data_IF_597276035362
#
_entry.id   IF_597276035362
#
_cell.length_a   1.000
_cell.length_b   1.000
_cell.length_c   1.000
_cell.angle_alpha   90.00
_cell.angle_beta   90.00
_cell.angle_gamma   90.00
#
_symmetry.space_group_name_H-M   'P 1'
#
loop_
_entity.id
_entity.type
_entity.pdbx_description
1 polymer ?
#
# COMPACT_ATOMS: atom_id res chain seq x y z
N UNK A 1 -3.29 44.25 -24.81
CA UNK A 1 -3.03 45.11 -25.47
C UNK A 1 -3.30 45.07 -27.05
N UNK A 2 -4.06 46.49 -27.53
CA UNK A 2 -4.63 46.47 -28.58
C UNK A 2 -5.13 48.37 -28.67
N UNK A 3 -4.23 48.99 -29.56
CA UNK A 3 -4.29 50.27 -29.97
C UNK A 3 -5.04 50.69 -30.52
N UNK A 4 -6.21 51.43 -30.62
CA UNK A 4 -6.69 51.78 -31.52
C UNK A 4 -6.88 53.67 -31.56
N UNK A 5 -6.03 54.08 -32.08
CA UNK A 5 -5.92 55.94 -32.06
C UNK A 5 -6.90 56.52 -32.91
N UNK A 6 -8.17 57.39 -32.44
CA UNK A 6 -8.33 58.34 -33.15
C UNK A 6 -8.34 59.57 -32.34
N UNK A 7 -7.67 60.71 -32.97
CA UNK A 7 -7.36 61.85 -32.28
C UNK A 7 -8.34 63.21 -33.09
N UNK A 8 -8.96 63.89 -31.67
CA UNK A 8 -9.68 65.21 -32.43
C UNK A 8 -9.18 66.15 -31.05
N UNK A 9 -8.96 67.16 -31.36
CA UNK A 9 -8.38 68.09 -30.29
C UNK A 9 -9.66 68.88 -29.61
N UNK A 10 -9.71 69.02 -28.57
CA UNK A 10 -9.99 70.66 -28.19
C UNK A 10 -10.08 71.05 -26.11
N UNK A 11 -9.42 72.38 -26.17
CA UNK A 11 -9.40 72.38 -24.46
C UNK A 11 -9.54 71.57 -23.35
N UNK A 12 -8.58 72.32 -22.27
CA UNK A 12 -8.33 71.93 -20.98
C UNK A 12 -9.50 72.08 -19.43
N UNK A 13 -9.23 71.07 -18.74
CA UNK A 13 -9.65 70.97 -17.61
C UNK A 13 -9.09 70.02 -16.99
N UNK A 14 -8.54 70.24 -15.72
CA UNK A 14 -8.66 68.79 -14.85
C UNK A 14 -9.91 68.35 -14.14
N UNK A 15 -10.21 67.48 -14.93
CA UNK A 15 -11.81 66.76 -14.10
C UNK A 15 -11.55 65.72 -13.13
N UNK A 16 -12.03 65.53 -12.27
CA UNK A 16 -11.90 64.16 -11.25
C UNK A 16 -11.88 63.18 -11.55
N UNK A 17 -10.62 62.02 -11.80
CA UNK A 17 -11.13 61.19 -11.75
C UNK A 17 -12.11 60.01 -10.48
N UNK A 18 -12.85 59.78 -10.78
CA UNK A 18 -13.93 59.48 -10.35
C UNK A 18 -13.80 57.58 -10.59
N UNK A 19 -13.08 57.00 -9.45
CA UNK A 19 -12.78 55.68 -9.54
C UNK A 19 -14.34 55.14 -9.03
N UNK A 20 -14.92 54.31 -10.35
CA UNK A 20 -15.96 53.58 -10.80
C UNK A 20 -15.39 52.36 -9.70
N UNK A 21 -15.87 52.16 -8.40
CA UNK A 21 -15.98 50.74 -7.63
C UNK A 21 -16.79 49.95 -8.61
N UNK A 22 -16.31 48.66 -9.69
CA UNK A 22 -16.61 47.69 -9.78
C UNK A 22 -17.14 46.76 -8.60
N UNK A 23 -18.92 47.56 -8.55
CA UNK A 23 -19.57 46.57 -7.28
C UNK A 23 -19.36 45.06 -7.47
N UNK A 24 -18.58 44.38 -6.77
CA UNK A 24 -18.99 42.97 -6.43
C UNK A 24 -20.18 42.76 -5.67
N UNK A 25 -21.60 42.88 -6.86
CA UNK A 25 -22.79 42.32 -6.34
C UNK A 25 -22.84 40.66 -5.93
N UNK A 26 -23.12 40.73 -4.58
CA UNK A 26 -23.11 39.26 -3.71
C UNK A 26 -24.41 38.80 -4.87
N UNK A 27 -24.76 37.40 -5.30
CA UNK A 27 -25.37 36.93 -5.74
C UNK A 27 -26.85 37.21 -5.08
N UNK A 28 -27.82 37.88 -5.54
CA UNK A 28 -28.90 38.31 -4.62
C UNK A 28 -30.23 36.68 -5.13
N UNK A 29 -30.46 35.83 -4.17
CA UNK A 29 -31.24 35.32 -4.64
C UNK A 29 -32.56 35.47 -4.37
N UNK A 30 -33.44 35.03 -5.68
CA UNK A 30 -35.06 35.47 -5.37
C UNK A 30 -35.62 34.64 -4.05
N UNK A 31 -37.08 35.61 -3.76
CA UNK A 31 -37.67 34.84 -2.52
C UNK A 31 -38.01 33.59 -2.61
N UNK A 32 -37.76 33.19 -4.06
CA UNK A 32 -38.24 31.87 -4.22
C UNK A 32 -37.75 30.93 -4.35
N UNK A 33 -36.41 31.18 -4.78
CA UNK A 33 -35.05 30.44 -4.47
C UNK A 33 -35.01 29.82 -2.89
N UNK A 34 -35.00 31.30 -1.85
CA UNK A 34 -35.00 30.93 -0.87
C UNK A 34 -35.98 30.11 0.05
N UNK A 35 -37.25 30.27 -0.35
CA UNK A 35 -38.52 29.43 -0.13
C UNK A 35 -38.26 28.07 -0.09
N UNK A 36 -37.83 27.45 -1.50
CA UNK A 36 -37.26 26.44 -2.06
C UNK A 36 -36.13 25.74 -1.43
N UNK A 37 -35.38 26.40 -0.77
CA UNK A 37 -34.24 25.80 -0.12
C UNK A 37 -34.51 25.89 0.69
N UNK A 38 -35.12 26.83 1.80
CA UNK A 38 -35.48 26.13 3.22
C UNK A 38 -36.57 25.13 3.23
N UNK A 39 -37.87 24.74 2.16
CA UNK A 39 -38.71 23.47 2.56
C UNK A 39 -37.37 22.41 2.52
N UNK A 40 -36.45 22.42 1.35
CA UNK A 40 -35.03 21.09 1.12
C UNK A 40 -34.67 21.42 2.37
N UNK A 41 -34.24 22.00 2.55
CA UNK A 41 -33.11 21.84 4.23
C UNK A 41 -34.40 21.08 5.23
N UNK A 42 -35.20 22.18 5.62
CA UNK A 42 -36.54 21.35 6.62
C UNK A 42 -36.51 19.43 5.97
N UNK A 43 -36.76 19.63 4.93
CA UNK A 43 -37.03 17.77 4.55
C UNK A 43 -35.77 16.82 5.06
N UNK A 44 -34.88 17.59 4.77
CA UNK A 44 -33.69 16.99 4.79
C UNK A 44 -32.84 16.68 6.26
N UNK A 45 -33.05 17.77 7.18
CA UNK A 45 -33.43 17.17 8.26
C UNK A 45 -34.19 16.78 9.46
N UNK A 46 -35.32 16.90 8.63
CA UNK A 46 -36.48 15.97 9.17
C UNK A 46 -35.84 14.51 8.84
N UNK A 47 -35.24 14.50 7.16
CA UNK A 47 -35.02 13.13 7.14
C UNK A 47 -33.76 12.72 7.14
N UNK A 48 -33.30 13.67 8.44
CA UNK A 48 -31.52 13.10 8.70
C UNK A 48 -30.58 12.74 7.50
N UNK A 49 -30.94 13.39 6.34
CA UNK A 49 -30.07 13.05 5.05
C UNK A 49 -29.07 14.59 5.22
N UNK A 50 -28.17 15.04 6.31
CA UNK A 50 -27.33 15.97 6.48
C UNK A 50 -26.41 15.54 6.08
N UNK A 51 -25.03 15.76 4.82
CA UNK A 51 -23.77 15.16 5.26
C UNK A 51 -22.62 16.09 5.07
N UNK A 52 -21.27 16.28 5.20
CA UNK A 52 -20.37 16.73 5.25
C UNK A 52 -19.07 15.74 4.69
N UNK A 53 -18.21 16.60 4.07
CA UNK A 53 -17.38 15.52 2.52
C UNK A 53 -16.07 16.41 3.59
N UNK A 54 -14.95 15.92 3.64
CA UNK A 54 -13.60 16.46 4.04
C UNK A 54 -12.80 15.51 2.53
N UNK A 55 -12.15 16.69 1.67
CA UNK A 55 -11.65 15.97 0.67
C UNK A 55 -12.32 16.31 -0.07
N UNK A 56 -11.21 15.96 -1.61
CA UNK A 56 -12.42 16.31 -2.84
C UNK A 56 -12.66 15.10 -3.73
N UNK A 57 -14.30 14.97 -3.10
CA UNK A 57 -15.24 13.53 -3.07
C UNK A 57 -16.38 14.09 -4.18
N UNK A 58 -15.99 14.79 -5.63
CA UNK A 58 -16.86 15.00 -6.14
C UNK A 58 -18.17 14.03 -6.56
N UNK A 59 -17.65 13.11 -6.88
CA UNK A 59 -18.48 11.81 -6.98
C UNK A 59 -19.66 11.40 -5.98
N UNK A 60 -18.88 11.50 -4.50
CA UNK A 60 -20.33 11.18 -3.47
C UNK A 60 -20.58 12.58 -3.22
N UNK A 61 -20.20 13.49 -3.68
CA UNK A 61 -21.25 14.73 -3.62
C UNK A 61 -22.17 14.81 -3.98
N UNK A 62 -22.29 14.24 -5.57
CA UNK A 62 -23.53 14.17 -6.39
C UNK A 62 -24.36 13.51 -6.49
N UNK A 63 -23.51 12.03 -5.77
CA UNK A 63 -24.79 10.74 -5.60
C UNK A 63 -25.56 11.02 -4.53
N UNK A 64 -24.90 11.87 -3.34
CA UNK A 64 -25.48 12.01 -2.13
C UNK A 64 -26.34 12.90 -2.46
N UNK A 65 -26.19 14.24 -3.01
CA UNK A 65 -26.79 15.58 -3.45
C UNK A 65 -28.16 14.99 -4.54
N UNK A 66 -27.97 13.77 -5.75
CA UNK A 66 -29.00 12.95 -6.57
C UNK A 66 -30.20 12.45 -5.06
N UNK A 67 -29.46 11.93 -4.01
CA UNK A 67 -30.64 11.01 -3.19
C UNK A 67 -31.37 12.05 -2.23
N UNK A 68 -31.24 13.80 -2.81
CA UNK A 68 -31.91 14.67 -1.66
C UNK A 68 -31.20 14.86 -0.32
N UNK A 69 -30.00 14.55 -0.32
CA UNK A 69 -28.84 15.29 0.72
C UNK A 69 -28.72 16.71 0.62
N UNK A 70 -28.21 17.49 1.89
CA UNK A 70 -27.92 18.39 2.23
C UNK A 70 -26.31 18.67 2.67
N UNK A 71 -25.69 19.13 2.08
CA UNK A 71 -24.07 19.23 1.99
C UNK A 71 -23.93 20.32 3.28
N UNK A 72 -23.40 20.15 4.65
CA UNK A 72 -22.77 20.60 5.14
C UNK A 72 -21.37 21.10 5.22
N UNK A 73 -20.77 22.49 4.91
CA UNK A 73 -19.46 22.93 4.51
C UNK A 73 -18.98 22.87 5.93
N UNK A 74 -17.70 22.26 5.99
CA UNK A 74 -16.74 22.98 7.50
C UNK A 74 -16.45 24.33 7.47
N UNK A 75 -16.56 24.55 8.61
CA UNK A 75 -15.86 26.27 9.27
C UNK A 75 -14.44 26.09 9.01
N UNK A 76 -14.08 26.80 7.79
CA UNK A 76 -12.47 26.82 7.10
C UNK A 76 -12.43 26.62 5.69
N UNK A 77 -13.60 25.85 4.85
CA UNK A 77 -13.27 25.19 3.56
C UNK A 77 -13.66 26.50 2.51
N UNK A 78 -14.01 27.91 2.93
CA UNK A 78 -14.63 28.78 2.51
C UNK A 78 -13.49 29.85 1.69
N UNK A 79 -12.26 29.98 1.95
CA UNK A 79 -10.74 30.32 1.82
C UNK A 79 -10.18 29.80 0.58
N UNK A 80 -9.62 28.28 0.63
CA UNK A 80 -8.60 27.76 -0.45
C UNK A 80 -9.20 27.12 -1.77
N UNK A 81 -10.06 27.90 -2.45
CA UNK A 81 -10.56 27.98 -3.68
C UNK A 81 -10.20 29.08 -4.18
N UNK A 82 -8.96 30.34 -3.47
CA UNK A 82 -8.64 31.56 -3.62
C UNK A 82 -8.15 31.86 -2.65
N UNK A 83 -6.61 31.94 -3.32
CA UNK A 83 -5.08 32.54 -2.66
C UNK A 83 -4.29 31.27 -1.41
N UNK A 84 -3.08 30.89 -2.53
CA UNK A 84 -2.54 30.47 -0.96
C UNK A 84 -2.01 31.14 -0.22
N UNK A 85 -2.06 30.40 1.04
CA UNK A 85 -1.33 31.25 2.31
C UNK A 85 -1.54 30.24 3.50
N UNK A 86 -0.72 29.36 3.91
CA UNK A 86 -0.20 28.68 5.60
C UNK A 86 -0.74 29.90 6.59
N UNK A 87 -1.53 29.17 7.81
CA UNK A 87 -1.33 29.70 8.90
C UNK A 87 -1.54 28.40 10.05
N UNK A 88 -0.23 28.08 11.35
CA UNK A 88 -0.15 27.21 11.99
C UNK A 88 -1.20 27.10 13.17
N UNK A 89 -1.81 26.52 13.73
CA UNK A 89 -2.78 27.04 15.40
C UNK A 89 -1.65 25.47 16.44
N UNK A 90 -1.46 26.10 17.57
CA UNK A 90 -0.62 25.45 18.51
C UNK A 90 -1.95 24.81 19.28
N UNK A 91 -1.69 23.58 19.42
CA UNK A 91 -2.40 22.75 20.91
C UNK A 91 -1.73 22.63 22.20
N UNK A 92 -2.84 23.00 23.15
CA UNK A 92 -2.01 23.22 24.28
C UNK A 92 -2.95 21.78 25.02
N UNK A 93 -2.05 21.59 26.07
CA UNK A 93 -2.15 20.31 27.00
C UNK A 93 -3.09 20.62 28.19
N UNK A 94 -3.70 19.49 28.16
CA UNK A 94 -4.63 19.31 29.71
C UNK A 94 -4.17 17.81 29.69
N UNK A 95 -3.97 17.38 31.22
CA UNK A 95 -3.64 16.00 31.63
C UNK A 95 -4.40 15.55 33.15
N UNK A 96 -4.60 14.62 32.77
CA UNK A 96 -5.59 14.12 33.40
C UNK A 96 -5.74 12.64 33.92
N UNK A 97 -5.38 11.68 34.88
CA UNK A 97 -4.92 10.43 35.34
C UNK A 97 -6.32 9.57 35.43
N UNK A 98 -6.22 8.10 35.23
CA UNK A 98 -7.38 7.19 35.32
C UNK A 98 -7.31 6.43 36.42
N UNK A 99 -8.53 5.98 36.58
CA UNK A 99 -8.47 4.85 37.78
C UNK A 99 -9.34 3.28 37.25
N UNK A 100 -8.95 2.49 37.94
CA UNK A 100 -9.29 0.96 37.37
C UNK A 100 -10.64 0.30 36.78
N UNK A 101 -10.40 -0.29 36.08
CA UNK A 101 -11.30 -1.65 35.69
C UNK A 101 -11.89 -1.79 34.41
N UNK A 102 -11.15 -2.55 33.44
CA UNK A 102 -10.55 -4.12 33.50
C UNK A 102 -11.39 -4.88 33.19
N UNK A 103 -11.56 -5.33 31.66
CA UNK A 103 -11.83 -7.02 31.18
C UNK A 103 -12.05 -7.09 29.89
N UNK A 104 -10.98 -6.43 28.93
CA UNK A 104 -10.58 -6.62 27.35
C UNK A 104 -9.39 -6.07 27.09
N UNK A 105 -8.28 -5.88 27.71
CA UNK A 105 -7.23 -5.14 27.55
C UNK A 105 -5.81 -6.11 27.90
N UNK A 106 -6.04 -6.22 26.35
CA UNK A 106 -4.52 -7.02 26.13
C UNK A 106 -4.15 -6.57 24.94
N UNK A 107 -3.64 -5.38 24.74
CA UNK A 107 -2.72 -4.33 23.72
C UNK A 107 -3.23 -2.83 24.15
N UNK A 108 -2.05 -2.19 24.91
CA UNK A 108 -2.43 -0.56 25.22
C UNK A 108 -2.40 0.03 24.16
N UNK A 109 -2.89 1.09 23.75
CA UNK A 109 -2.93 1.97 22.86
C UNK A 109 -1.38 3.10 23.16
N UNK A 110 -0.78 2.43 22.27
CA UNK A 110 0.48 3.02 22.03
C UNK A 110 -0.15 4.34 21.46
N UNK A 111 0.44 5.55 22.37
CA UNK A 111 0.28 7.13 22.40
C UNK A 111 1.57 7.29 21.40
N UNK A 112 1.79 6.36 20.56
CA UNK A 112 3.10 6.95 19.58
C UNK A 112 2.50 6.86 17.84
N UNK A 113 1.24 6.07 17.47
CA UNK A 113 0.48 6.57 16.51
C UNK A 113 -0.36 7.81 15.53
N UNK A 114 0.49 9.16 16.37
CA UNK A 114 0.49 10.13 16.04
C UNK A 114 1.44 11.09 15.41
N UNK A 115 2.85 9.90 15.04
CA UNK A 115 3.26 10.84 14.13
C UNK A 115 3.56 11.42 12.83
N UNK A 116 2.72 11.56 12.59
CA UNK A 116 3.01 12.40 10.94
C UNK A 116 2.86 11.85 10.04
N UNK A 117 1.51 11.83 9.24
CA UNK A 117 1.55 12.11 8.18
C UNK A 117 1.73 13.07 7.28
N UNK A 118 3.02 13.53 7.08
CA UNK A 118 3.28 15.21 6.47
C UNK A 118 2.32 14.89 5.52
N UNK A 119 2.14 16.22 5.17
CA UNK A 119 1.03 16.83 4.27
C UNK A 119 1.69 16.58 2.79
N UNK A 120 0.67 16.15 1.78
CA UNK A 120 0.95 16.91 0.78
C UNK A 120 -0.28 16.30 -0.46
N UNK A 121 -0.09 17.23 -1.37
CA UNK A 121 -1.97 17.23 -2.24
C UNK A 121 -2.29 16.27 -3.19
N UNK A 122 -3.49 16.35 -3.11
CA UNK A 122 -4.70 15.68 -4.10
C UNK A 122 -4.36 14.56 -4.95
N UNK A 123 -5.25 13.38 -4.96
CA UNK A 123 -5.04 12.14 -5.83
C UNK A 123 -3.76 11.67 -6.08
N UNK A 124 -3.75 10.82 -4.74
CA UNK A 124 -2.27 10.43 -4.85
C UNK A 124 -1.65 8.82 -5.85
N UNK A 125 -3.10 8.72 -6.68
CA UNK A 125 -3.08 7.38 -7.38
C UNK A 125 -3.93 7.88 -8.91
N UNK A 126 -4.48 9.17 -9.20
CA UNK A 126 -5.20 9.20 -10.16
C UNK A 126 -6.04 8.15 -10.27
N UNK A 127 -7.04 7.45 -8.99
CA UNK A 127 -8.06 6.56 -9.11
C UNK A 127 -9.40 6.87 -9.77
N UNK A 128 -9.10 8.44 -9.24
CA UNK A 128 -10.51 9.08 -9.77
C UNK A 128 -10.90 9.56 -11.24
N UNK A 129 -10.01 9.52 -12.04
CA UNK A 129 -10.14 9.45 -13.03
C UNK A 129 -10.08 8.45 -14.23
N UNK A 130 -9.24 7.45 -13.63
CA UNK A 130 -9.22 6.33 -14.44
C UNK A 130 -11.06 5.31 -14.01
N UNK A 131 -11.65 5.85 -13.02
CA UNK A 131 -12.88 5.25 -12.19
C UNK A 131 -14.24 6.01 -13.47
N UNK A 132 -13.52 7.52 -12.98
CA UNK A 132 -14.89 7.84 -14.22
C UNK A 132 -14.52 7.84 -15.71
N UNK A 133 -13.83 7.52 -16.30
CA UNK A 133 -13.27 7.33 -17.95
C UNK A 133 -13.67 6.27 -18.05
N UNK A 134 -13.88 4.72 -17.59
CA UNK A 134 -14.50 3.28 -17.70
C UNK A 134 -15.96 3.64 -17.71
N UNK A 135 -16.86 4.60 -16.85
CA UNK A 135 -18.03 4.51 -17.22
C UNK A 135 -18.31 5.42 -18.29
N UNK A 136 -17.48 5.88 -19.30
CA UNK A 136 -18.01 6.61 -20.36
C UNK A 136 -17.54 5.65 -21.71
N UNK A 137 -16.93 4.82 -21.25
CA UNK A 137 -17.05 3.49 -22.41
C UNK A 137 -17.72 2.69 -22.19
N UNK A 138 -18.71 2.36 -21.46
CA UNK A 138 -19.80 0.90 -21.50
C UNK A 138 -21.35 1.76 -21.48
N UNK A 139 -21.54 1.61 -22.53
CA UNK A 139 -23.31 1.58 -22.90
C UNK A 139 -23.75 0.44 -23.22
N UNK A 140 -24.02 -0.51 -22.11
CA UNK A 140 -24.70 -1.77 -21.99
C UNK A 140 -24.84 -2.06 -21.13
N UNK A 141 -26.05 -2.30 -20.26
CA UNK A 141 -26.87 -2.71 -19.36
C UNK A 141 -26.67 -2.03 -18.39
N UNK A 142 -28.03 -1.75 -18.84
CA UNK A 142 -29.49 -0.65 -18.13
C UNK A 142 -30.72 -1.22 -18.94
N UNK A 143 -31.11 -2.64 -19.24
CA UNK A 143 -32.52 -2.69 -19.45
C UNK A 143 -33.14 -3.84 -18.44
N UNK A 144 -34.09 -3.39 -17.94
CA UNK A 144 -34.92 -4.13 -17.04
C UNK A 144 -35.71 -3.47 -16.35
N UNK A 145 -36.80 -2.41 -16.49
CA UNK A 145 -37.78 -2.17 -15.71
C UNK A 145 -37.88 -1.70 -14.32
N UNK A 146 -37.38 -0.53 -13.72
CA UNK A 146 -38.67 0.10 -13.38
C UNK A 146 -39.32 0.87 -13.75
N UNK A 147 -40.52 1.20 -13.76
CA UNK A 147 -41.16 2.76 -13.89
C UNK A 147 -41.43 3.53 -13.13
N UNK A 148 -40.82 4.11 -12.96
CA UNK A 148 -40.67 5.64 -12.17
C UNK A 148 -40.87 6.59 -13.46
N UNK A 149 -42.09 7.42 -12.85
CA UNK A 149 -43.02 8.48 -13.56
C UNK A 149 -42.13 9.59 -13.29
N UNK A 150 -41.60 10.26 -14.48
CA UNK A 150 -40.91 11.79 -14.41
C UNK A 150 -42.14 12.66 -14.28
N UNK A 151 -41.43 13.27 -13.35
CA UNK A 151 -42.03 15.10 -12.96
C UNK A 151 -41.32 15.78 -12.67
N UNK A 152 -40.60 16.50 -13.69
CA UNK A 152 -40.08 17.88 -13.57
C UNK A 152 -39.04 18.61 -12.60
N UNK A 153 -38.86 17.83 -11.78
CA UNK A 153 -37.16 17.53 -10.58
C UNK A 153 -36.28 17.80 -11.46
N UNK A 154 -36.02 17.47 -12.57
CA UNK A 154 -34.49 17.16 -13.11
C UNK A 154 -33.56 18.50 -13.46
N UNK A 155 -34.05 19.89 -14.03
CA UNK A 155 -33.80 20.62 -14.63
C UNK A 155 -32.97 21.59 -13.66
N UNK A 156 -32.96 21.28 -12.58
CA UNK A 156 -32.13 22.93 -11.84
C UNK A 156 -30.73 22.23 -11.74
N UNK A 157 -30.27 21.17 -11.75
CA UNK A 157 -28.87 20.54 -11.36
C UNK A 157 -27.71 21.30 -12.86
N UNK A 158 -28.32 21.56 -13.88
CA UNK A 158 -27.25 21.72 -15.01
C UNK A 158 -26.54 23.36 -14.97
N UNK A 159 -26.87 24.78 -14.14
CA UNK A 159 -26.29 25.97 -14.02
C UNK A 159 -25.86 26.12 -12.62
N UNK A 160 -25.64 25.18 -11.19
CA UNK A 160 -25.67 25.42 -10.03
C UNK A 160 -24.62 25.45 -9.82
N UNK A 161 -24.03 24.44 -10.28
CA UNK A 161 -22.28 23.94 -9.96
C UNK A 161 -20.72 24.64 -9.72
N UNK A 162 -21.47 25.78 -9.57
CA UNK A 162 -19.91 26.42 -9.27
C UNK A 162 -20.12 27.84 -8.16
N UNK A 163 -21.29 27.26 -7.50
CA UNK A 163 -20.90 29.07 -6.43
C UNK A 163 -21.08 28.06 -5.40
N UNK A 164 -20.07 28.49 -4.54
CA UNK A 164 -19.50 28.78 -3.09
C UNK A 164 -20.39 28.92 -1.87
N UNK A 165 -21.75 29.42 -2.44
CA UNK A 165 -22.36 30.17 -1.34
C UNK A 165 -23.67 29.20 -2.05
N UNK A 166 -24.30 28.35 -1.54
CA UNK A 166 -25.70 27.79 -1.16
C UNK A 166 -26.31 28.08 -0.56
N UNK A 167 -27.56 28.73 -0.71
CA UNK A 167 -27.94 29.44 0.56
C UNK A 167 -28.68 28.00 1.61
N UNK A 168 -28.57 26.49 1.08
CA UNK A 168 -28.91 25.54 2.02
C UNK A 168 -27.75 25.53 3.05
N UNK A 169 -26.13 25.36 2.28
CA UNK A 169 -25.29 25.08 3.29
C UNK A 169 -24.95 26.11 4.18
N UNK A 170 -25.63 27.23 4.42
CA UNK A 170 -25.72 28.46 5.12
C UNK A 170 -26.80 27.72 6.61
N UNK A 171 -27.53 27.24 5.74
CA UNK A 171 -28.97 27.04 6.63
C UNK A 171 -29.04 25.88 7.28
N UNK A 172 -27.72 24.89 7.13
CA UNK A 172 -27.86 23.78 7.95
C UNK A 172 -26.19 23.73 8.71
N UNK A 173 -25.69 24.98 8.93
CA UNK A 173 -24.44 25.08 9.51
C UNK A 173 -24.04 25.07 10.83
N UNK A 174 -25.48 24.93 11.77
CA UNK A 174 -25.75 24.39 12.97
C UNK A 174 -26.38 23.28 13.37
N UNK A 175 -26.60 22.57 12.24
CA UNK A 175 -27.21 20.91 11.90
C UNK A 175 -26.37 20.23 12.06
N UNK A 176 -26.64 18.65 13.07
CA UNK A 176 -25.51 17.73 13.14
C UNK A 176 -25.25 16.76 11.18
N UNK A 177 -24.43 16.41 10.92
CA UNK A 177 -24.11 15.79 9.60
C UNK A 177 -24.51 14.25 10.29
N UNK A 178 -25.42 13.36 9.44
CA UNK A 178 -25.44 12.36 9.87
C UNK A 178 -24.97 11.27 8.88
N UNK A 179 -23.99 11.48 8.02
CA UNK A 179 -23.46 11.18 6.55
C UNK A 179 -21.35 11.54 7.29
N UNK A 180 -20.46 11.36 6.97
CA UNK A 180 -19.05 12.35 7.30
C UNK A 180 -18.35 11.37 6.17
N UNK A 181 -18.00 11.94 5.74
CA UNK A 181 -16.49 10.98 4.24
C UNK A 181 -15.79 12.21 4.55
N UNK A 182 -14.33 11.49 5.03
CA UNK A 182 -12.96 12.03 5.15
C UNK A 182 -12.29 11.07 4.37
N UNK A 183 -10.77 11.96 3.82
CA UNK A 183 -9.94 11.04 3.68
C UNK A 183 -9.17 10.10 4.53
N UNK A 184 -8.86 10.71 6.30
CA UNK A 184 -7.95 10.78 7.11
C UNK A 184 -9.26 9.86 8.39
N UNK A 185 -9.08 9.01 8.79
CA UNK A 185 -9.76 8.84 10.32
C UNK A 185 -9.60 9.50 11.10
N UNK A 186 -8.79 10.66 11.89
CA UNK A 186 -8.49 11.69 12.72
C UNK A 186 -9.11 12.81 12.73
N UNK A 187 -9.83 12.55 11.20
CA UNK A 187 -10.84 13.94 11.19
C UNK A 187 -12.35 13.70 11.34
N UNK A 188 -12.70 12.29 11.71
CA UNK A 188 -13.76 11.36 12.63
C UNK A 188 -13.75 11.18 14.27
N UNK A 189 -12.34 10.78 13.77
CA UNK A 189 -12.22 10.49 15.47
C UNK A 189 -11.70 12.00 16.88
N UNK A 190 -11.36 13.02 16.04
CA UNK A 190 -11.83 14.21 16.85
C UNK A 190 -13.54 14.95 17.25
N UNK A 191 -14.05 14.14 16.85
CA UNK A 191 -15.41 13.95 17.07
C UNK A 191 -16.07 13.14 17.79
N UNK A 192 -16.81 13.72 18.76
CA UNK A 192 -17.67 12.84 19.82
C UNK A 192 -19.36 12.71 18.68
N UNK A 193 -19.25 10.92 17.94
CA UNK A 193 -20.22 10.62 17.30
C UNK A 193 -21.30 10.04 17.95
N UNK A 194 -22.74 10.54 17.61
CA UNK A 194 -23.57 9.89 18.09
C UNK A 194 -23.77 8.46 17.76
N UNK A 195 -24.63 7.57 18.15
CA UNK A 195 -24.67 6.31 17.12
C UNK A 195 -25.14 6.13 15.81
N UNK A 196 -26.29 7.00 15.83
CA UNK A 196 -26.83 7.43 14.14
C UNK A 196 -26.26 7.89 13.35
N UNK A 197 -24.94 8.42 13.36
CA UNK A 197 -24.07 8.95 12.59
C UNK A 197 -22.96 7.52 12.18
N UNK A 198 -22.76 7.98 10.37
CA UNK A 198 -22.04 6.81 9.53
C UNK A 198 -20.98 7.82 9.48
N UNK A 199 -19.39 7.15 9.39
CA UNK A 199 -18.39 7.50 8.89
C UNK A 199 -17.79 6.07 8.02
N UNK A 200 -16.76 7.04 7.37
CA UNK A 200 -16.29 6.12 6.14
C UNK A 200 -14.90 5.33 6.45
N UNK A 201 -14.69 5.01 8.08
CA UNK A 201 -13.73 5.10 8.99
C UNK A 201 -14.16 4.28 10.61
N UNK A 202 -12.87 3.32 10.49
CA UNK A 202 -13.32 2.65 12.28
C UNK A 202 -12.31 3.13 12.97
N UNK A 203 -12.04 3.51 13.81
CA UNK A 203 -10.84 4.26 15.48
C UNK A 203 -9.62 3.36 15.29
N UNK A 204 -10.14 2.14 14.65
CA UNK A 204 -8.77 0.95 14.61
C UNK A 204 -7.89 0.30 13.47
N UNK A 205 -7.76 0.63 12.74
CA UNK A 205 -7.74 -0.05 11.40
C UNK A 205 -5.88 -0.67 11.42
N UNK A 206 -4.83 0.10 12.27
CA UNK A 206 -3.20 -0.35 12.33
C UNK A 206 -3.08 -1.69 12.37
N UNK A 207 -4.17 -2.86 12.63
CA UNK A 207 -3.75 -4.42 12.54
C UNK A 207 -3.56 -4.52 11.00
N UNK A 208 -4.39 -4.37 10.04
CA UNK A 208 -4.00 -4.62 8.95
C UNK A 208 -3.68 -3.94 7.94
N UNK A 209 -3.60 -1.93 8.03
CA UNK A 209 -2.98 -1.26 7.22
C UNK A 209 -1.55 -1.05 7.34
N UNK A 210 -0.78 -1.05 8.71
CA UNK A 210 0.27 -1.33 8.92
C UNK A 210 1.02 -2.67 8.46
N UNK A 211 2.47 -3.28 7.71
CA UNK A 211 3.28 -3.70 7.68
C UNK A 211 3.39 -4.86 9.23
N UNK A 212 3.90 -4.17 9.77
CA UNK A 212 4.26 -4.78 11.59
C UNK A 212 3.42 -5.89 11.50
N UNK A 213 1.49 -5.00 11.64
CA UNK A 213 0.41 -5.51 12.17
C UNK A 213 0.48 -6.50 11.09
N UNK A 214 -0.08 -6.80 10.08
CA UNK A 214 -0.77 -7.84 9.19
C UNK A 214 0.58 -9.02 9.31
N UNK A 215 2.03 -8.59 9.32
CA UNK A 215 2.88 -9.92 9.63
C UNK A 215 2.16 -10.64 10.94
N UNK A 216 2.13 -9.26 12.25
CA UNK A 216 1.94 -10.57 13.55
C UNK A 216 0.22 -10.77 13.34
N UNK A 217 -0.84 -10.56 12.41
CA UNK A 217 -2.11 -11.16 12.58
C UNK A 217 -1.87 -12.29 11.87
N UNK A 218 -1.06 -12.60 10.86
CA UNK A 218 -1.40 -13.60 9.74
C UNK A 218 -0.46 -14.68 10.84
N UNK A 219 0.42 -14.42 11.52
CA UNK A 219 1.30 -15.33 12.23
C UNK A 219 0.21 -15.76 13.12
N UNK A 220 -0.83 -15.51 13.79
CA UNK A 220 -1.71 -15.79 14.24
C UNK A 220 -3.13 -16.39 13.90
N UNK A 221 -2.81 -16.74 12.54
CA UNK A 221 -4.32 -16.76 11.61
C UNK A 221 -4.44 -18.36 12.34
N UNK A 222 -3.78 -19.63 12.43
CA UNK A 222 -3.61 -20.56 12.91
C UNK A 222 -4.56 -21.02 13.94
N UNK A 223 -4.95 -19.73 14.63
CA UNK A 223 -5.83 -19.57 16.10
C UNK A 223 -7.89 -19.28 15.06
N UNK A 224 -7.68 -18.69 14.40
CA UNK A 224 -8.90 -18.66 13.37
C UNK A 224 -9.45 -19.43 12.18
N UNK A 225 -8.25 -19.53 11.23
CA UNK A 225 -8.32 -20.50 10.18
C UNK A 225 -7.23 -21.84 9.98
N UNK A 226 -7.48 -22.64 9.51
CA UNK A 226 -6.77 -23.65 8.79
C UNK A 226 -5.75 -23.44 7.66
N UNK A 227 -6.15 -22.05 7.04
CA UNK A 227 -5.46 -21.80 5.95
C UNK A 227 -3.62 -21.55 6.38
N UNK A 228 -2.87 -22.15 5.65
CA UNK A 228 -1.13 -22.08 5.98
C UNK A 228 -1.01 -20.65 5.30
N UNK A 229 -0.69 -19.76 6.43
CA UNK A 229 -0.44 -18.45 5.71
C UNK A 229 1.14 -18.01 4.37
N UNK A 230 1.49 -18.91 4.71
CA UNK A 230 3.05 -19.30 3.79
C UNK A 230 2.45 -19.39 2.23
N UNK A 231 0.67 -19.88 2.38
CA UNK A 231 0.63 -20.35 1.18
C UNK A 231 -0.28 -18.29 -0.33
N UNK A 232 -0.17 -17.48 0.68
CA UNK A 232 -0.49 -16.20 0.17
C UNK A 232 -0.26 -15.16 0.52
N UNK A 233 1.00 -15.33 1.74
CA UNK A 233 1.70 -14.44 1.92
C UNK A 233 3.30 -14.59 2.35
N UNK A 234 3.57 -13.76 1.55
CA UNK A 234 5.26 -14.01 1.67
C UNK A 234 5.72 -14.16 3.22
N UNK A 235 6.79 -15.17 3.22
CA UNK A 235 7.55 -14.97 4.91
C UNK A 235 7.67 -13.44 5.18
N UNK A 236 8.34 -13.41 6.22
CA UNK A 236 8.12 -12.39 7.07
C UNK A 236 8.40 -12.22 8.66
N UNK A 237 9.61 -11.50 9.15
CA UNK A 237 9.94 -11.23 10.73
C UNK A 237 10.05 -10.08 10.79
N UNK A 238 10.46 -9.83 12.02
CA UNK A 238 10.18 -8.51 12.98
C UNK A 238 11.55 -8.35 13.32
N UNK A 239 12.51 -7.46 12.83
CA UNK A 239 13.83 -7.33 13.45
C UNK A 239 14.03 -6.99 14.52
N UNK A 240 12.97 -6.48 15.08
CA UNK A 240 13.10 -5.86 16.38
C UNK A 240 12.92 -7.09 17.51
N UNK A 241 12.44 -8.15 17.27
CA UNK A 241 12.58 -9.26 17.80
C UNK A 241 13.29 -10.22 17.94
N UNK A 242 14.03 -10.39 19.13
CA UNK A 242 14.83 -11.20 19.27
C UNK A 242 15.25 -12.46 18.68
N UNK A 243 13.84 -13.18 18.77
CA UNK A 243 13.81 -14.68 18.39
C UNK A 243 13.11 -14.79 17.14
N UNK A 244 12.37 -13.28 16.24
CA UNK A 244 12.01 -13.50 14.90
C UNK A 244 13.55 -13.47 14.27
N UNK A 245 14.65 -12.07 14.70
CA UNK A 245 15.76 -11.78 13.94
C UNK A 245 16.08 -13.16 14.02
N UNK A 246 16.29 -14.33 14.55
CA UNK A 246 17.14 -15.23 14.76
C UNK A 246 16.91 -16.49 13.81
N UNK A 247 15.48 -16.19 13.83
CA UNK A 247 14.17 -16.93 12.76
C UNK A 247 14.84 -16.75 11.29
N UNK A 248 14.69 -15.39 10.93
CA UNK A 248 15.18 -14.52 9.90
C UNK A 248 16.19 -15.27 9.62
N UNK A 249 17.70 -15.11 10.23
CA UNK A 249 18.95 -15.43 10.22
C UNK A 249 19.12 -16.94 9.21
N UNK A 250 18.14 -18.00 10.11
CA UNK A 250 18.04 -19.00 9.99
C UNK A 250 17.25 -19.46 8.63
N UNK A 251 16.45 -18.96 8.29
CA UNK A 251 15.45 -18.94 6.65
C UNK A 251 16.24 -18.38 6.06
N UNK A 252 17.66 -17.27 6.16
CA UNK A 252 17.88 -16.80 5.05
C UNK A 252 19.33 -17.58 5.01
N UNK A 253 19.79 -18.58 5.34
CA UNK A 253 20.90 -19.19 5.36
C UNK A 253 20.25 -20.96 4.94
N UNK A 254 18.97 -21.14 5.51
CA UNK A 254 18.08 -22.12 4.55
C UNK A 254 17.67 -21.84 3.20
N UNK A 255 17.13 -20.65 2.66
CA UNK A 255 17.14 -20.19 1.26
C UNK A 255 18.90 -20.06 0.70
N UNK A 256 19.71 -19.77 1.16
CA UNK A 256 21.12 -19.94 0.29
C UNK A 256 21.15 -20.91 -0.20
N UNK A 257 21.13 -21.92 0.82
CA UNK A 257 21.32 -23.62 0.42
C UNK A 257 20.78 -23.74 -0.68
N UNK A 258 19.31 -23.84 -0.17
CA UNK A 258 18.39 -24.29 -1.51
C UNK A 258 18.86 -23.93 -2.89
N UNK A 259 18.73 -22.33 -2.72
CA UNK A 259 19.15 -21.72 -3.93
C UNK A 259 20.90 -21.97 -4.73
N UNK A 260 21.66 -22.31 -3.14
CA UNK A 260 23.32 -22.87 -4.20
C UNK A 260 22.56 -24.09 -4.83
N UNK A 261 22.03 -25.19 -4.99
CA UNK A 261 21.76 -26.94 -5.11
C UNK A 261 20.64 -25.90 -6.46
N UNK A 262 20.13 -25.28 -6.74
CA UNK A 262 18.84 -24.25 -7.69
C UNK A 262 19.94 -23.99 -9.18
N UNK A 263 20.74 -23.24 -8.68
CA UNK A 263 21.69 -22.47 -9.73
C UNK A 263 23.12 -23.40 -10.35
N UNK A 264 23.16 -24.37 -9.07
CA UNK A 264 24.24 -25.30 -9.61
C UNK A 264 23.72 -26.35 -10.75
N UNK A 265 22.51 -27.15 -10.25
CA UNK A 265 22.06 -27.93 -11.35
C UNK A 265 21.48 -27.12 -12.57
N UNK A 266 20.85 -26.18 -12.87
CA UNK A 266 20.58 -25.39 -13.68
C UNK A 266 21.46 -25.08 -14.73
N UNK A 267 22.56 -24.69 -14.20
CA UNK A 267 24.30 -24.74 -15.07
C UNK A 267 24.69 -25.86 -15.01
N UNK A 268 24.44 -27.01 -14.46
CA UNK A 268 24.76 -28.54 -15.11
C UNK A 268 24.36 -28.95 -16.07
N UNK A 269 23.00 -28.70 -16.32
CA UNK A 269 22.16 -28.72 -17.39
C UNK A 269 22.05 -27.75 -18.57
N UNK A 270 22.54 -26.87 -18.99
CA UNK A 270 23.04 -26.04 -19.73
C UNK A 270 24.44 -26.93 -20.70
N UNK A 271 25.58 -26.68 -19.69
CA UNK A 271 26.67 -27.43 -20.27
C UNK A 271 26.16 -29.07 -20.43
N UNK A 272 25.55 -29.63 -20.51
CA UNK A 272 24.84 -30.55 -21.23
C UNK A 272 24.62 -30.49 -22.45
N UNK A 273 23.96 -29.66 -22.51
CA UNK A 273 22.88 -28.60 -23.75
C UNK A 273 23.99 -28.14 -24.38
N UNK A 274 24.91 -27.88 -24.10
CA UNK A 274 25.59 -26.62 -24.93
C UNK A 274 26.33 -27.84 -25.81
N UNK A 275 26.60 -29.48 -25.83
CA UNK A 275 27.69 -30.10 -26.74
C UNK A 275 27.31 -29.87 -28.49
N UNK A 276 26.80 -28.88 -28.97
CA UNK A 276 26.62 -28.61 -30.06
C UNK A 276 27.52 -27.46 -30.25
N UNK A 277 28.95 -27.51 -31.16
CA UNK A 277 30.00 -26.82 -31.10
C UNK A 277 30.00 -25.35 -31.91
N UNK A 278 29.35 -24.53 -31.23
CA UNK A 278 29.51 -23.05 -31.53
C UNK A 278 30.49 -21.93 -31.13
N UNK A 279 31.69 -21.71 -31.35
CA UNK A 279 32.36 -21.02 -30.33
C UNK A 279 31.82 -19.00 -30.79
N UNK A 280 31.30 -18.41 -29.39
CA UNK A 280 31.53 -17.08 -29.58
C UNK A 280 32.71 -17.02 -28.35
N UNK A 281 33.04 -15.59 -28.93
CA UNK A 281 34.14 -15.08 -28.05
C UNK A 281 33.48 -14.16 -27.40
N UNK A 282 33.57 -14.00 -25.53
CA UNK A 282 33.42 -12.71 -25.27
C UNK A 282 34.21 -12.22 -24.81
N UNK A 283 35.11 -11.04 -25.17
CA UNK A 283 36.18 -10.06 -24.82
C UNK A 283 35.46 -9.43 -23.47
N UNK A 284 36.23 -9.95 -22.04
CA UNK A 284 35.89 -8.71 -21.18
C UNK A 284 37.53 -9.10 -20.38
N UNK A 285 38.01 -8.35 -19.78
CA UNK A 285 39.19 -8.60 -18.94
C UNK A 285 38.94 -9.25 -17.84
N UNK A 286 39.95 -10.56 -17.57
CA UNK A 286 39.83 -11.51 -16.70
C UNK A 286 40.60 -11.44 -15.37
N UNK A 287 39.72 -10.39 -14.10
CA UNK A 287 40.52 -10.07 -13.14
C UNK A 287 40.79 -11.16 -12.58
N UNK A 288 42.11 -11.25 -12.31
CA UNK A 288 42.56 -12.74 -12.08
C UNK A 288 41.57 -13.79 -11.05
N UNK A 289 42.69 -15.16 -11.21
CA UNK A 289 41.22 -15.97 -11.14
C UNK A 289 41.05 -16.06 -9.42
N UNK A 290 40.03 -16.24 -9.09
CA UNK A 290 39.33 -16.18 -7.91
C UNK A 290 39.79 -17.44 -7.58
N UNK A 291 40.01 -17.22 -6.17
CA UNK A 291 40.18 -18.46 -5.53
C UNK A 291 39.40 -19.82 -5.52
N UNK A 292 39.93 -21.24 -5.50
CA UNK A 292 39.09 -22.47 -6.22
C UNK A 292 38.01 -22.35 -4.67
N UNK A 293 36.58 -22.72 -5.28
CA UNK A 293 35.99 -22.62 -4.48
C UNK A 293 35.61 -24.36 -3.81
N UNK A 294 35.64 -24.16 -2.20
CA UNK A 294 35.77 -25.21 -1.35
C UNK A 294 34.87 -26.64 -2.30
N UNK A 295 35.17 -27.81 -2.46
CA UNK A 295 34.74 -28.96 -2.90
C UNK A 295 33.77 -29.33 -2.18
N UNK A 296 33.82 -28.77 -0.57
CA UNK A 296 32.15 -29.33 0.40
C UNK A 296 31.16 -28.92 0.03
N UNK A 297 31.10 -27.61 -0.78
CA UNK A 297 30.29 -26.23 -0.93
C UNK A 297 28.66 -27.16 -0.64
N UNK A 298 28.84 -27.79 -2.17
CA UNK A 298 27.51 -28.60 -2.36
C UNK A 298 27.31 -29.70 -1.44
N UNK A 299 27.79 -30.74 -0.95
CA UNK A 299 28.13 -31.71 0.54
C UNK A 299 26.93 -31.16 1.83
N UNK A 300 27.52 -29.56 2.27
CA UNK A 300 26.80 -29.08 3.32
C UNK A 300 25.54 -28.33 2.55
N UNK A 301 25.19 -27.88 1.40
CA UNK A 301 23.95 -27.44 1.17
C UNK A 301 23.10 -28.31 0.71
N UNK A 302 23.38 -29.98 0.48
CA UNK A 302 22.94 -30.92 0.70
C UNK A 302 22.12 -31.75 1.81
N UNK A 303 23.22 -31.46 2.19
CA UNK A 303 23.14 -32.06 4.09
C UNK A 303 22.17 -30.84 4.70
N UNK A 304 22.20 -29.42 4.70
CA UNK A 304 21.92 -29.02 5.23
C UNK A 304 19.88 -28.52 4.68
N UNK A 305 19.69 -28.83 3.23
CA UNK A 305 18.60 -29.41 2.91
C UNK A 305 17.98 -30.24 3.31
N UNK A 306 18.29 -31.56 3.06
CA UNK A 306 18.04 -32.83 3.95
C UNK A 306 17.79 -32.57 5.19
N UNK A 307 18.66 -32.50 5.87
CA UNK A 307 18.09 -31.49 7.41
C UNK A 307 16.78 -30.83 7.65
N UNK A 308 16.66 -29.87 6.82
CA UNK A 308 15.60 -28.97 6.68
C UNK A 308 14.17 -29.84 6.54
N UNK A 309 14.33 -30.99 5.59
CA UNK A 309 13.54 -32.14 4.75
C UNK A 309 13.16 -32.60 6.01
N UNK A 310 13.95 -33.21 6.56
CA UNK A 310 14.05 -34.15 7.87
C UNK A 310 13.21 -33.52 8.87
N UNK A 311 13.16 -32.25 9.17
CA UNK A 311 12.57 -31.81 10.42
C UNK A 311 10.89 -31.39 9.96
N UNK A 312 11.40 -30.82 8.81
CA UNK A 312 9.43 -30.62 8.61
C UNK A 312 8.78 -31.96 8.56
N UNK A 313 9.32 -32.66 8.49
CA UNK A 313 8.71 -34.31 8.39
C UNK A 313 8.68 -34.91 9.76
N UNK A 314 9.06 -34.19 11.11
CA UNK A 314 8.93 -34.81 12.20
C UNK A 314 10.55 -35.46 12.66
N UNK A 315 11.69 -35.69 11.66
CA UNK A 315 12.70 -36.52 11.84
C UNK A 315 13.56 -36.49 13.01
N UNK A 316 13.51 -35.18 13.77
CA UNK A 316 14.12 -34.74 14.35
C UNK A 316 14.17 -34.67 16.03
N UNK A 317 12.81 -35.26 16.27
CA UNK A 317 11.55 -35.66 17.67
C UNK A 317 12.62 -36.40 18.35
N UNK A 318 13.19 -37.56 17.72
CA UNK A 318 13.59 -38.71 18.71
C UNK A 318 15.04 -38.57 18.74
N UNK A 319 15.85 -37.12 18.75
CA UNK A 319 16.62 -36.90 19.63
C UNK A 319 18.25 -37.68 19.22
N UNK A 320 18.31 -37.99 17.70
CA UNK A 320 19.23 -38.25 17.16
C UNK A 320 20.19 -37.10 16.87
N UNK A 321 21.59 -37.02 17.05
CA UNK A 321 22.57 -35.48 17.30
C UNK A 321 22.35 -35.11 15.52
N UNK A 322 21.67 -33.78 15.57
CA UNK A 322 22.05 -33.14 14.61
C UNK A 322 23.58 -32.85 13.95
N UNK A 323 23.15 -33.57 12.69
CA UNK A 323 24.80 -33.21 12.17
C UNK A 323 25.81 -31.72 12.62
N UNK A 324 26.89 -31.47 12.94
CA UNK A 324 27.19 -29.90 13.42
C UNK A 324 26.50 -29.28 11.82
N UNK A 325 26.55 -27.65 12.70
CA UNK A 325 25.80 -26.56 11.58
C UNK A 325 27.43 -26.07 10.48
N UNK A 326 27.31 -25.87 9.31
CA UNK A 326 28.43 -25.82 8.91
C UNK A 326 29.04 -24.60 9.35
N UNK A 327 29.89 -24.05 9.17
CA UNK A 327 30.78 -22.52 9.00
C UNK A 327 29.65 -21.85 8.28
N UNK A 328 28.04 -21.39 8.61
CA UNK A 328 27.75 -20.16 7.86
C UNK A 328 28.47 -19.15 6.93
N UNK A 329 29.46 -18.69 8.14
CA UNK A 329 30.06 -17.45 7.40
C UNK A 329 30.93 -17.97 6.18
N UNK A 330 31.32 -18.97 6.06
CA UNK A 330 32.56 -19.68 4.97
C UNK A 330 31.62 -20.44 3.94
N UNK A 331 30.11 -20.80 4.44
CA UNK A 331 28.78 -21.15 2.95
C UNK A 331 28.45 -19.98 2.80
N UNK A 332 28.29 -19.05 3.35
CA UNK A 332 27.52 -18.16 2.22
C UNK A 332 28.63 -17.44 2.11
N UNK A 333 30.02 -17.14 2.09
CA UNK A 333 30.54 -16.17 0.93
C UNK A 333 30.80 -17.26 -0.15
N UNK A 334 31.15 -18.52 -0.22
CA UNK A 334 30.79 -19.77 -1.28
C UNK A 334 29.54 -19.27 -1.94
N UNK A 335 28.70 -19.14 -1.41
CA UNK A 335 27.21 -19.16 -2.34
C UNK A 335 26.91 -17.92 -2.74
N UNK A 336 27.56 -16.56 -2.08
CA UNK A 336 27.70 -15.37 -3.10
C UNK A 336 28.27 -15.60 -4.42
N UNK A 337 29.62 -15.75 -3.86
CA UNK A 337 30.38 -16.51 -5.05
C UNK A 337 29.77 -17.05 -6.43
N UNK A 338 28.90 -18.04 -5.96
CA UNK A 338 28.46 -18.47 -7.00
C UNK A 338 27.35 -18.43 -7.61
N UNK A 339 26.61 -17.43 -6.38
CA UNK A 339 25.05 -17.20 -7.41
C UNK A 339 24.97 -15.39 -7.59
N UNK A 340 26.19 -14.69 -6.96
CA UNK A 340 26.12 -13.67 -7.25
C UNK A 340 27.09 -13.04 -8.26
N UNK A 341 28.33 -13.71 -8.08
CA UNK A 341 29.75 -13.43 -9.07
C UNK A 341 29.90 -14.02 -9.88
N UNK A 342 28.80 -15.25 -10.18
CA UNK A 342 28.80 -16.23 -11.32
C UNK A 342 30.31 -17.81 -11.21
N UNK A 343 30.46 -17.81 -10.05
CA UNK A 343 31.74 -18.70 -10.01
C UNK A 343 31.19 -20.47 -10.06
N UNK A 344 31.55 -21.09 -10.99
CA UNK A 344 31.03 -22.50 -11.72
C UNK A 344 31.51 -23.54 -10.03
N UNK A 345 30.50 -24.27 -9.76
CA UNK A 345 30.21 -25.40 -8.92
C UNK A 345 30.31 -26.62 -10.38
N UNK A 346 31.43 -27.65 -10.20
CA UNK A 346 31.00 -28.89 -10.69
C UNK A 346 30.24 -29.92 -9.77
N UNK A 347 29.00 -30.48 -9.97
CA UNK A 347 28.80 -31.64 -9.66
C UNK A 347 28.87 -32.61 -9.96
N UNK A 348 29.32 -33.49 -9.61
CA UNK A 348 28.99 -35.07 -9.99
C UNK A 348 27.75 -35.78 -10.20
N UNK A 349 27.63 -36.63 -10.92
CA UNK A 349 26.12 -36.85 -11.15
C UNK A 349 25.25 -37.51 -10.08
N UNK A 350 25.87 -38.39 -9.07
CA UNK A 350 25.18 -38.45 -8.05
C UNK A 350 25.07 -37.00 -7.00
N UNK A 351 25.46 -36.17 -6.81
CA UNK A 351 25.20 -34.95 -6.45
C UNK A 351 24.04 -34.02 -7.09
N UNK A 352 24.29 -34.41 -8.30
CA UNK A 352 23.05 -33.89 -9.44
C UNK A 352 21.48 -34.65 -8.91
N UNK A 353 21.72 -35.75 -8.96
CA UNK A 353 20.59 -36.85 -8.56
C UNK A 353 19.74 -36.07 -7.02
N UNK A 354 20.58 -36.28 -6.00
CA UNK A 354 20.34 -35.57 -4.92
C UNK A 354 19.93 -34.29 -4.94
N UNK A 355 20.53 -33.55 -5.44
CA UNK A 355 20.14 -32.01 -5.66
C UNK A 355 18.72 -31.80 -5.70
N UNK A 356 18.40 -32.64 -7.18
CA UNK A 356 16.93 -32.46 -7.61
C UNK A 356 16.01 -33.31 -6.83
N UNK A 357 16.30 -34.70 -6.02
CA UNK A 357 15.41 -35.21 -5.02
C UNK A 357 15.33 -34.11 -4.20
N UNK A 358 15.85 -33.84 -3.36
CA UNK A 358 15.78 -33.25 -2.07
C UNK A 358 15.44 -31.70 -2.33
N UNK A 359 15.35 -31.12 -3.48
CA UNK A 359 14.45 -29.82 -3.92
C UNK A 359 12.80 -30.56 -4.44
N UNK A 360 13.03 -31.21 -5.07
CA UNK A 360 11.34 -31.95 -5.28
C UNK A 360 10.26 -32.33 -3.89
N UNK A 361 10.96 -32.92 -3.76
CA UNK A 361 10.88 -33.25 -1.33
C UNK A 361 10.43 -31.50 -0.96
N UNK A 362 11.42 -30.48 -1.25
CA UNK A 362 11.43 -29.39 -0.27
C UNK A 362 9.65 -28.74 -1.42
N UNK A 363 9.80 -29.26 -2.48
CA UNK A 363 8.81 -28.16 -3.56
C UNK A 363 7.32 -28.76 -3.17
N UNK A 364 7.08 -30.11 -2.29
CA UNK A 364 6.11 -30.88 -1.64
C UNK A 364 5.58 -29.68 -0.25
N UNK A 365 6.67 -29.46 0.05
CA UNK A 365 6.05 -28.73 1.69
C UNK A 365 6.59 -27.47 1.53
N UNK A 366 7.42 -26.28 0.73
CA UNK A 366 7.11 -25.23 0.56
C UNK A 366 6.87 -24.52 -0.20
N UNK A 367 5.44 -24.15 0.06
CA UNK A 367 4.98 -23.12 -0.94
C UNK A 367 5.45 -22.18 -1.50
N UNK A 368 6.26 -21.63 -0.95
CA UNK A 368 7.36 -20.57 -1.02
C UNK A 368 8.24 -20.60 -2.09
N UNK A 369 8.75 -22.38 -2.67
CA UNK A 369 10.42 -22.39 -2.54
C UNK A 369 10.28 -22.17 -4.22
N UNK A 370 9.37 -22.08 -4.99
CA UNK A 370 9.12 -21.09 -6.34
C UNK A 370 9.71 -19.88 -6.24
N UNK A 371 8.83 -19.06 -6.10
CA UNK A 371 8.52 -17.39 -5.45
C UNK A 371 9.68 -16.68 -5.31
N UNK A 372 10.74 -17.96 -3.76
CA UNK A 372 11.65 -17.38 -3.42
C UNK A 372 12.97 -17.34 -4.58
N UNK A 373 13.08 -17.80 -6.08
CA UNK A 373 14.12 -17.89 -6.83
C UNK A 373 15.16 -18.48 -6.15
N UNK A 374 16.04 -17.56 -6.18
CA UNK A 374 17.33 -17.56 -6.75
C UNK A 374 18.65 -16.99 -6.02
N UNK A 375 17.91 -15.72 -5.80
CA UNK A 375 19.33 -14.29 -5.33
C UNK A 375 19.09 -14.15 -3.96
N UNK A 376 18.00 -14.86 -3.81
CA UNK A 376 17.78 -14.73 -1.76
C UNK A 376 17.75 -13.19 -1.39
N UNK A 377 16.66 -12.51 -2.47
CA UNK A 377 17.11 -11.31 -2.60
C UNK A 377 15.72 -11.11 -1.37
N UNK A 378 15.40 -10.20 -0.18
CA UNK A 378 14.95 -9.93 0.90
C UNK A 378 14.23 -8.19 0.63
N UNK A 379 13.04 -7.63 0.63
CA UNK A 379 13.19 -6.24 1.26
C UNK A 379 12.67 -6.06 2.69
N UNK A 380 13.03 -5.26 2.91
CA UNK A 380 12.96 -4.13 4.46
C UNK A 380 12.25 -3.24 3.96
N UNK A 381 11.53 -3.13 4.90
CA UNK A 381 9.80 -2.29 5.61
C UNK A 381 10.01 -1.57 6.42
N UNK A 382 10.02 -0.27 6.93
CA UNK A 382 9.83 0.16 8.11
C UNK A 382 7.96 0.19 8.41
N UNK A 383 7.95 -0.10 9.38
CA UNK A 383 6.55 -0.49 10.03
C UNK A 383 5.27 -0.08 9.41
N UNK A 384 5.46 1.57 8.87
CA UNK A 384 3.98 2.91 9.17
C UNK A 384 4.67 3.20 7.89
N UNK A 385 5.46 3.02 6.77
CA UNK A 385 5.37 3.83 5.84
C UNK A 385 4.58 3.68 4.64
N UNK A 386 3.89 4.36 3.86
CA UNK A 386 3.36 4.43 2.67
C UNK A 386 3.94 4.69 1.36
N UNK A 387 3.54 4.20 -0.07
CA UNK A 387 3.49 4.89 -1.19
C UNK A 387 5.49 4.53 -1.63
N UNK A 388 6.01 3.36 -1.07
CA UNK A 388 7.19 2.57 -1.09
C UNK A 388 8.29 3.50 -0.81
N UNK A 389 8.15 4.34 0.38
CA UNK A 389 9.00 5.40 0.76
C UNK A 389 9.95 4.26 2.17
N UNK A 390 11.28 4.51 1.88
CA UNK A 390 12.23 3.75 2.91
C UNK A 390 11.94 1.98 2.72
N UNK A 391 11.81 1.92 1.51
CA UNK A 391 11.71 0.11 1.06
C UNK A 391 13.31 0.27 0.47
N UNK A 392 14.19 -0.90 1.21
CA UNK A 392 15.30 -1.15 0.50
C UNK A 392 15.30 -2.81 0.33
N UNK A 393 15.33 -3.19 -0.96
CA UNK A 393 15.90 -4.53 -1.34
C UNK A 393 17.27 -5.25 -1.27
N UNK A 394 18.10 -6.18 -0.46
CA UNK A 394 19.25 -6.60 0.00
C UNK A 394 19.85 -7.93 -0.53
N UNK A 395 20.59 -8.53 -1.13
CA UNK A 395 20.52 -10.02 -1.28
C UNK A 395 21.96 -10.68 0.05
N UNK A 396 22.05 -9.91 0.47
CA UNK A 396 23.11 -10.70 1.44
C UNK A 396 22.59 -10.01 2.85
N UNK A 397 22.80 -11.18 3.86
CA UNK A 397 22.55 -11.02 5.07
C UNK A 397 23.01 -10.22 5.78
N UNK A 398 24.86 -9.58 5.58
CA UNK A 398 25.41 -8.73 6.90
C UNK A 398 24.82 -6.95 5.98
N UNK A 399 24.21 -6.85 4.75
CA UNK A 399 23.79 -5.64 4.39
C UNK A 399 22.24 -5.51 4.96
N UNK A 400 21.73 -6.94 5.03
CA UNK A 400 20.73 -6.45 5.94
C UNK A 400 20.12 -6.70 7.27
N UNK A 401 21.28 -7.16 7.88
CA UNK A 401 21.27 -6.89 9.58
C UNK A 401 21.95 -5.54 9.66
N UNK A 402 22.78 -5.29 9.05
CA UNK A 402 23.53 -3.49 8.99
C UNK A 402 22.19 -2.46 8.49
N UNK A 403 22.02 -2.44 7.82
CA UNK A 403 20.56 -1.21 7.35
C UNK A 403 19.41 -1.66 8.36
N UNK A 404 19.76 -2.68 9.63
CA UNK A 404 18.97 -2.75 9.92
C UNK A 404 19.38 -2.03 11.59
N UNK A 405 20.52 -2.49 11.54
CA UNK A 405 20.87 -1.81 13.47
C UNK A 405 21.48 -0.45 13.20
N UNK A 406 21.48 -0.40 11.67
CA UNK A 406 22.15 1.80 11.62
C UNK A 406 21.83 2.61 12.90
N UNK A 407 21.90 3.33 13.61
CA UNK A 407 22.24 4.16 14.53
C UNK A 407 21.49 5.33 14.49
N UNK A 408 20.83 5.70 13.03
CA UNK A 408 19.59 6.74 13.35
C UNK A 408 18.27 6.65 13.85
N UNK A 409 17.72 4.89 13.52
CA UNK A 409 16.21 4.94 14.20
C UNK A 409 16.24 3.51 14.50
N UNK A 410 16.62 3.38 15.59
CA UNK A 410 16.55 2.30 16.60
C UNK A 410 14.94 1.39 16.10
N UNK A 411 15.31 0.93 15.34
CA UNK A 411 14.61 -0.73 15.58
C UNK A 411 12.90 -0.99 15.64
N UNK A 412 12.19 -0.56 14.31
CA UNK A 412 11.05 -1.47 13.49
C UNK A 412 11.01 -1.79 12.49
N UNK A 413 12.00 -2.72 11.91
CA UNK A 413 11.59 -2.79 10.56
C UNK A 413 11.08 -4.17 10.73
N UNK A 414 10.37 -4.75 9.02
CA UNK A 414 9.71 -5.88 9.45
C UNK A 414 10.92 -6.19 7.65
N UNK A 415 11.28 -7.31 7.84
CA UNK A 415 12.04 -8.13 6.28
C UNK A 415 11.09 -9.08 6.25
N UNK A 416 10.72 -9.25 4.98
CA UNK A 416 9.75 -10.18 4.10
C UNK A 416 10.61 -11.18 3.37
N UNK A 417 10.47 -11.81 2.49
CA UNK A 417 10.68 -12.84 1.35
C UNK A 417 10.76 -11.97 0.07
N UNK A 418 11.13 -11.69 -0.88
CA UNK A 418 11.03 -11.10 -2.14
C UNK A 418 10.63 -12.15 -3.14
N UNK A 419 9.52 -12.14 -3.87
CA UNK A 419 8.69 -12.31 -5.06
C UNK A 419 9.86 -12.27 -6.32
N UNK A 420 10.70 -13.15 -6.14
CA UNK A 420 11.85 -12.94 -7.31
C UNK A 420 11.12 -13.76 -8.68
N UNK A 421 10.11 -14.69 -8.51
CA UNK A 421 9.85 -15.00 -9.92
C UNK A 421 8.19 -14.41 -10.14
N UNK A 422 7.54 -13.49 -10.05
CA UNK A 422 6.83 -13.03 -10.23
C UNK A 422 6.09 -13.32 -11.49
N UNK A 423 4.31 -13.25 -11.51
CA UNK A 423 3.89 -13.43 -12.57
C UNK A 423 4.42 -12.24 -13.64
N UNK A 424 4.74 -11.92 -14.43
CA UNK A 424 5.14 -11.00 -15.67
C UNK A 424 4.11 -10.82 -16.89
N UNK A 425 3.64 -9.35 -16.91
CA UNK A 425 2.84 -9.28 -18.49
C UNK A 425 3.59 -8.25 -19.27
N UNK A 426 4.06 -8.81 -20.64
CA UNK A 426 5.31 -8.00 -21.35
C UNK A 426 6.58 -8.01 -20.33
N UNK A 427 7.04 -8.55 -19.45
CA UNK A 427 8.57 -8.46 -19.22
C UNK A 427 8.09 -7.66 -18.06
N UNK A 428 7.15 -6.94 -17.64
CA UNK A 428 6.75 -6.30 -16.62
C UNK A 428 6.21 -6.80 -15.51
N UNK A 429 6.72 -5.80 -14.07
CA UNK A 429 6.02 -6.57 -13.07
C UNK A 429 5.11 -5.67 -12.32
N UNK A 430 3.88 -6.45 -12.34
CA UNK A 430 2.87 -5.46 -12.02
C UNK A 430 2.32 -6.03 -10.38
N UNK A 431 1.10 -5.40 -10.12
CA UNK A 431 0.17 -5.29 -8.59
C UNK A 431 -1.39 -5.74 -9.47
N UNK A 432 -2.22 -5.78 -8.41
CA UNK A 432 -3.75 -6.13 -8.15
C UNK A 432 -4.09 -4.85 -7.15
N UNK A 433 -4.14 -4.00 -7.65
CA UNK A 433 -5.55 -2.88 -6.65
C UNK A 433 -6.72 -3.64 -5.94
N UNK A 434 -6.92 -4.58 -5.19
CA UNK A 434 -8.28 -5.18 -4.75
C UNK A 434 -9.19 -4.18 -4.09
N UNK A 435 -10.15 -4.13 -3.89
CA UNK A 435 -11.19 -3.31 -3.40
C UNK A 435 -12.14 -4.26 -2.21
N UNK A 436 -11.92 -4.06 -1.08
CA UNK A 436 -13.06 -4.53 -0.02
C UNK A 436 -13.81 -3.61 0.83
N UNK A 437 -15.13 -3.56 1.54
CA UNK A 437 -15.57 -3.20 2.81
C UNK A 437 -15.80 -3.56 3.52
N UNK A 438 -15.70 -3.16 4.49
CA UNK A 438 -16.28 -3.77 6.51
C UNK A 438 -17.20 -2.60 6.85
N UNK A 439 -18.19 -3.40 6.99
CA UNK A 439 -19.41 -2.56 7.49
C UNK A 439 -20.01 -2.80 8.92
N UNK A 440 -19.33 -4.34 9.27
CA UNK A 440 -19.10 -4.71 11.11
C UNK A 440 -18.38 -5.54 11.49
N UNK A 441 -18.51 -5.57 12.46
CA UNK A 441 -17.48 -6.34 12.86
C UNK A 441 -17.92 -7.69 13.49
N UNK A 442 -19.35 -7.77 14.48
CA UNK A 442 -20.01 -8.38 14.90
C UNK A 442 -21.48 -8.76 14.13
N UNK A 443 -21.65 -9.34 13.81
CA UNK A 443 -20.55 -10.57 12.74
C UNK A 443 -20.34 -9.83 11.53
N UNK A 444 -18.49 -10.15 11.58
CA UNK A 444 -17.52 -9.99 10.60
C UNK A 444 -18.31 -9.92 9.19
N UNK A 445 -18.71 -8.72 8.49
CA UNK A 445 -19.17 -8.35 7.29
C UNK A 445 -18.17 -8.11 6.45
N UNK A 446 -17.79 -8.47 5.20
CA UNK A 446 -17.17 -8.15 4.39
C UNK A 446 -17.65 -8.40 3.15
N UNK A 447 -17.41 -7.08 2.03
CA UNK A 447 -17.82 -6.78 0.77
C UNK A 447 -16.84 -6.90 -0.14
N UNK A 448 -16.60 -8.52 -1.08
CA UNK A 448 -15.46 -8.01 -2.07
C UNK A 448 -16.12 -6.68 -3.17
N UNK A 449 -15.29 -6.14 -3.55
CA UNK A 449 -15.54 -5.29 -4.98
C UNK A 449 -15.23 -6.12 -6.29
N UNK A 450 -15.93 -6.73 -7.59
CA UNK A 450 -15.54 -7.51 -8.20
C UNK A 450 -14.55 -7.20 -9.64
N UNK A 451 -14.92 -5.49 -8.85
CA UNK A 451 -13.49 -5.15 -10.14
C UNK A 451 -12.83 -5.05 -9.16
N UNK A 452 -11.19 -4.76 -9.94
CA UNK A 452 -10.03 -4.64 -9.70
C UNK A 452 -9.11 -3.65 -11.11
N UNK A 453 -7.94 -3.34 -10.55
CA UNK A 453 -7.11 -2.50 -11.55
C UNK A 453 -5.83 -3.32 -11.43
N UNK A 454 -4.82 -3.32 -12.57
CA UNK A 454 -3.38 -3.66 -12.24
C UNK A 454 -2.86 -2.26 -12.57
N UNK A 455 -1.52 -2.20 -11.71
CA UNK A 455 -0.79 -1.40 -11.45
C UNK A 455 0.85 -1.67 -12.15
N UNK A 456 1.18 -1.31 -12.91
CA UNK A 456 2.63 -1.61 -13.78
C UNK A 456 3.77 -1.23 -13.40
N UNK A 457 4.69 -1.84 -12.94
CA UNK A 457 6.20 -0.97 -13.48
C UNK A 457 6.62 -0.37 -14.31
N UNK A 458 7.27 0.41 -14.27
CA UNK A 458 7.57 1.88 -15.38
C UNK A 458 8.56 1.42 -16.25
N UNK A 459 8.98 0.10 -15.87
CA UNK A 459 10.53 -0.66 -16.16
C UNK A 459 10.16 -1.87 -16.23
N UNK A 460 10.88 -3.18 -17.74
CA UNK A 460 10.64 -4.19 -17.41
C UNK A 460 11.58 -4.90 -16.67
N UNK A 461 11.39 -6.27 -15.61
CA UNK A 461 11.43 -6.71 -14.42
C UNK A 461 12.69 -7.15 -14.63
N UNK A 462 13.72 -7.19 -13.84
CA UNK A 462 15.49 -7.42 -13.62
C UNK A 462 15.36 -7.59 -12.09
N UNK A 463 16.04 -8.64 -11.45
CA UNK A 463 17.17 -8.64 -10.35
C UNK A 463 18.54 -8.29 -10.56
N UNK A 464 19.06 -8.02 -12.16
CA UNK A 464 20.68 -7.69 -12.16
C UNK A 464 20.52 -6.14 -11.16
N UNK A 465 19.64 -5.35 -11.01
CA UNK A 465 20.00 -3.91 -10.33
C UNK A 465 18.68 -4.00 -9.35
N UNK A 466 19.14 -4.18 -7.85
CA UNK A 466 18.12 -3.79 -6.72
C UNK A 466 18.11 -2.75 -6.33
N UNK A 467 18.70 -1.48 -6.87
CA UNK A 467 18.41 -0.14 -6.57
C UNK A 467 17.21 0.61 -7.51
N UNK A 468 16.06 1.62 -6.75
CA UNK A 468 15.17 1.57 -7.51
C UNK A 468 15.33 3.28 -7.89
#
# INVERSE_FOLDING_TARGET
>A
MRIEKVANAAAGAPGKVQRVRAGCSRPQFSPEQLKQAKLHVEKAIKEKKIFMLQGRYPVIRRLLRARGWVERKAPGMVQQEAGGGCAKLSAGQHRVQPSLETLCSSWPPSEEDEEEEQLDEDDPDGIHELMVARRAMTPRMMQEDHHWGGGEDAEWEGRTSLNPLSPQSRLVQDQVPYFIWSTRCSAAESCVLRPDQVVNHYARGGCLTTKEGLCLTLRNLPWFDQADPDTFFPRCYRLSAVDERQAFIEDFRLTAARSLLKVALERAEDEHTALDPSPKPSDAPAEGPAPPLPPQLVEEALRVCRGHLGSMAHRDIDGDTQPPSPSWDSFLQGYYRVVHEGAVLQLSMEQREQGRSVLQGLAGQLPQLCMEGERNVWILKPRAASRGRGIVCAARLDQLLQLAGGTGRRGRWVVQKYVERPLLIFGTKFDVRQWFLVTDWNPLTIWFYRECYLRFCSQPFSLRCLDA
#
